data_IF_983890914842
#
_entry.id   IF_983890914842
#
_cell.length_a   1.000
_cell.length_b   1.000
_cell.length_c   1.000
_cell.angle_alpha   90.00
_cell.angle_beta   90.00
_cell.angle_gamma   90.00
#
_symmetry.space_group_name_H-M   'P 1'
#
loop_
_entity.id
_entity.type
_entity.pdbx_description
1 polymer ?
#
# COMPACT_ATOMS: atom_id res chain seq x y z
N UNK A 1 25.83 -1.36 -17.00
CA UNK A 1 26.09 -0.06 -16.57
C UNK A 1 24.69 -0.41 -15.81
N UNK A 2 24.99 -0.84 -14.50
CA UNK A 2 24.15 -0.87 -13.81
C UNK A 2 24.01 0.21 -12.64
N UNK A 3 22.66 1.20 -13.05
CA UNK A 3 22.71 1.88 -12.13
C UNK A 3 21.91 1.73 -10.62
N UNK A 4 23.30 2.24 -10.02
CA UNK A 4 23.04 1.49 -8.13
C UNK A 4 21.79 2.69 -7.94
N UNK A 5 20.56 2.59 -7.76
CA UNK A 5 19.55 3.33 -6.80
C UNK A 5 20.09 3.40 -5.58
N UNK A 6 20.41 4.36 -4.85
CA UNK A 6 20.89 4.79 -3.73
C UNK A 6 19.50 5.12 -3.55
N UNK A 7 19.04 4.41 -2.71
CA UNK A 7 18.03 3.77 -1.97
C UNK A 7 17.76 4.78 -0.68
N UNK A 8 18.83 5.53 -0.39
CA UNK A 8 19.03 6.72 1.16
C UNK A 8 18.40 8.05 0.38
N UNK A 9 18.04 8.57 -1.40
CA UNK A 9 17.45 9.29 -1.37
C UNK A 9 16.27 9.32 -2.43
N UNK A 10 15.67 7.98 -2.43
CA UNK A 10 14.29 7.78 -2.69
C UNK A 10 13.07 8.77 -2.06
N UNK A 11 12.66 9.92 -2.84
CA UNK A 11 11.25 10.45 -2.32
C UNK A 11 10.63 9.63 -1.13
N UNK A 12 10.38 8.22 -1.68
CA UNK A 12 9.45 7.36 -0.85
C UNK A 12 9.97 7.14 0.14
N UNK A 13 11.00 7.14 0.06
CA UNK A 13 11.70 6.66 1.86
C UNK A 13 11.20 7.97 3.08
N UNK A 14 11.99 9.00 2.06
CA UNK A 14 11.59 10.34 3.02
C UNK A 14 10.09 10.11 3.69
N UNK A 15 8.98 10.21 2.72
CA UNK A 15 7.11 9.66 2.61
C UNK A 15 7.14 8.58 4.13
N UNK A 16 8.00 7.52 3.86
CA UNK A 16 7.64 6.38 5.01
C UNK A 16 8.11 6.96 6.03
N UNK A 17 9.09 7.28 6.30
CA UNK A 17 9.96 8.06 7.58
C UNK A 17 9.41 8.71 8.18
N UNK A 18 8.40 9.80 7.34
CA UNK A 18 7.61 10.62 8.61
C UNK A 18 6.40 10.38 8.85
N UNK A 19 5.70 9.19 7.75
CA UNK A 19 4.53 8.42 8.21
C UNK A 19 5.20 7.04 9.35
N UNK A 20 6.82 7.82 10.06
CA UNK A 20 7.68 6.97 11.09
C UNK A 20 7.26 5.24 10.78
N UNK A 21 7.67 4.92 9.49
CA UNK A 21 8.64 3.85 8.99
C UNK A 21 10.04 4.06 9.29
N UNK A 22 10.39 3.41 9.93
CA UNK A 22 11.97 3.08 9.91
C UNK A 22 13.01 2.90 8.51
N UNK A 23 13.64 3.52 8.01
CA UNK A 23 14.32 3.77 6.64
C UNK A 23 15.45 3.00 6.98
N UNK A 24 15.59 1.98 6.78
CA UNK A 24 16.28 0.93 6.37
C UNK A 24 17.43 0.65 5.22
N UNK A 25 18.37 0.33 4.54
CA UNK A 25 18.69 0.00 3.33
C UNK A 25 17.99 -1.17 2.59
N UNK A 26 16.82 -0.39 2.43
CA UNK A 26 16.01 -1.49 1.85
C UNK A 26 15.90 -0.91 -0.23
N UNK A 27 15.84 -1.76 -0.58
CA UNK A 27 15.80 -1.49 -2.25
C UNK A 27 14.34 -1.15 -2.83
N UNK A 28 12.62 -1.56 -1.51
CA UNK A 28 12.17 -1.55 -1.99
C UNK A 28 10.88 -1.23 -0.64
N UNK A 29 9.72 -0.85 -0.84
CA UNK A 29 8.83 -1.22 0.40
C UNK A 29 7.87 -1.79 -0.83
N UNK A 30 6.93 -2.71 0.67
CA UNK A 30 5.89 -3.16 0.45
C UNK A 30 5.26 -3.52 1.67
N UNK A 31 3.69 -2.87 1.26
CA UNK A 31 2.88 -2.49 2.31
C UNK A 31 1.69 -3.91 2.30
N UNK A 32 1.68 -4.34 3.69
CA UNK A 32 0.80 -5.72 3.58
C UNK A 32 -1.12 -5.40 4.32
N UNK A 33 -1.70 -5.28 3.57
CA UNK A 33 -2.67 -4.87 3.85
C UNK A 33 -4.25 -6.09 3.96
N UNK A 34 -5.21 -6.31 4.65
CA UNK A 34 -6.06 -7.39 4.63
C UNK A 34 -6.87 -7.20 5.62
N UNK A 35 -7.89 -7.92 5.69
CA UNK A 35 -8.79 -8.03 6.96
C UNK A 35 -8.60 -8.51 7.71
N UNK A 36 -8.87 -8.40 8.99
CA UNK A 36 -8.52 -9.29 10.33
C UNK A 36 -8.77 -10.80 10.44
N UNK A 37 -7.63 -11.55 10.48
CA UNK A 37 -7.71 -12.94 10.07
C UNK A 37 -7.60 -13.77 9.20
N UNK A 38 -7.35 -12.74 8.22
CA UNK A 38 -6.93 -13.47 6.43
C UNK A 38 -5.62 -14.41 6.84
N UNK A 39 -4.85 -14.03 7.87
CA UNK A 39 -3.71 -14.75 8.09
C UNK A 39 -2.84 -14.00 7.92
N UNK A 40 -3.09 -12.59 7.81
CA UNK A 40 -1.80 -11.71 7.45
C UNK A 40 -0.80 -11.46 8.34
N UNK A 41 -0.81 -11.48 9.05
CA UNK A 41 0.49 -12.04 10.54
C UNK A 41 1.19 -13.25 10.44
N UNK A 42 0.79 -13.93 9.92
CA UNK A 42 1.30 -15.47 9.55
C UNK A 42 1.74 -15.04 8.25
N UNK A 43 1.54 -14.83 7.03
CA UNK A 43 2.15 -14.32 6.40
C UNK A 43 3.42 -13.18 6.07
N UNK A 44 3.12 -12.26 7.12
CA UNK A 44 4.00 -11.31 7.36
C UNK A 44 5.45 -12.08 8.62
N UNK A 45 5.02 -13.08 9.41
CA UNK A 45 6.56 -13.73 10.30
C UNK A 45 6.79 -14.66 9.18
N UNK A 46 6.09 -14.93 8.53
CA UNK A 46 7.11 -16.28 7.22
C UNK A 46 7.82 -15.64 6.35
N UNK A 47 7.47 -14.62 5.82
CA UNK A 47 8.68 -13.39 5.09
C UNK A 47 9.53 -12.99 6.13
N UNK A 48 9.60 -11.73 7.09
CA UNK A 48 10.38 -11.66 7.88
C UNK A 48 11.17 -12.61 8.78
N UNK A 49 10.73 -13.92 8.65
CA UNK A 49 11.65 -14.70 9.54
C UNK A 49 11.27 -14.27 11.17
N UNK A 50 10.33 -13.79 11.61
CA UNK A 50 10.08 -13.07 13.40
C UNK A 50 11.16 -12.10 13.39
N UNK A 51 11.61 -11.31 12.47
CA UNK A 51 12.53 -10.10 12.82
C UNK A 51 11.77 -9.09 12.36
N UNK A 52 11.12 -8.59 13.21
CA UNK A 52 10.26 -7.41 13.02
C UNK A 52 10.68 -6.62 14.60
N UNK A 53 10.20 -4.68 14.11
CA UNK A 53 10.16 -4.27 14.75
C UNK A 53 8.60 -3.64 14.77
N UNK A 54 8.81 -3.43 16.11
CA UNK A 54 7.14 -3.34 16.37
C UNK A 54 7.05 -1.74 17.02
N UNK A 55 6.36 -1.24 17.16
CA UNK A 55 5.88 0.42 17.72
C UNK A 55 4.52 0.86 17.34
N UNK A 56 4.20 2.17 17.54
CA UNK A 56 3.38 2.91 17.55
C UNK A 56 3.66 3.68 16.00
N UNK A 57 1.79 3.95 15.18
CA UNK A 57 1.97 4.61 14.16
C UNK A 57 2.19 6.22 15.03
N UNK A 58 2.47 7.11 14.15
CA UNK A 58 2.94 8.52 15.47
C UNK A 58 1.97 9.21 15.25
N UNK A 59 1.33 9.49 16.23
CA UNK A 59 0.42 10.37 17.11
C UNK A 59 -1.05 9.52 17.01
N UNK A 60 -1.23 8.11 17.15
CA UNK A 60 -2.06 6.99 17.15
C UNK A 60 -1.28 5.79 18.18
N UNK A 61 -2.57 5.05 18.60
CA UNK A 61 -2.22 4.12 19.27
C UNK A 61 -2.34 2.66 18.83
N UNK A 62 -2.61 2.99 17.41
CA UNK A 62 -2.34 1.67 16.21
C UNK A 62 -0.77 1.04 16.55
N UNK A 63 -0.51 -0.31 16.40
CA UNK A 63 0.50 -0.86 16.74
C UNK A 63 1.11 -0.81 15.30
N UNK A 64 2.37 -0.95 14.83
CA UNK A 64 3.16 -0.64 13.44
C UNK A 64 3.78 -2.39 13.69
N UNK A 65 3.93 -2.92 13.07
CA UNK A 65 4.94 -3.96 12.46
C UNK A 65 5.49 -3.72 11.18
N UNK A 66 7.07 -3.85 11.17
CA UNK A 66 7.77 -3.31 10.39
C UNK A 66 9.34 -4.69 10.20
N UNK A 67 9.41 -5.55 9.23
CA UNK A 67 10.09 -6.43 8.66
C UNK A 67 11.03 -5.90 7.26
N UNK A 68 11.80 -7.01 6.60
CA UNK A 68 12.95 -6.99 6.07
C UNK A 68 12.84 -8.33 5.26
N UNK A 69 12.53 -8.56 4.13
CA UNK A 69 13.16 -9.33 3.23
C UNK A 69 13.82 -9.81 2.21
N UNK A 70 14.84 -11.00 1.73
CA UNK A 70 15.29 -10.74 0.31
C UNK A 70 14.73 -12.00 -0.68
N UNK A 71 14.49 -10.98 -2.23
CA UNK A 71 14.14 -12.17 -2.80
C UNK A 71 14.77 -11.76 -4.18
N UNK A 72 15.27 -12.37 -4.96
CA UNK A 72 16.46 -12.30 -6.32
C UNK A 72 17.47 -10.95 -5.56
N UNK A 73 17.77 -11.25 -4.41
CA UNK A 73 19.21 -10.51 -4.51
C UNK A 73 18.71 -8.93 -3.89
N UNK A 74 17.61 -8.70 -3.87
CA UNK A 74 16.62 -7.01 -3.70
C UNK A 74 16.23 -7.66 -2.37
N UNK A 75 16.89 -6.37 -1.46
CA UNK A 75 15.85 -6.02 -0.02
C UNK A 75 14.72 -5.63 -0.33
N UNK A 76 13.79 -5.81 0.15
CA UNK A 76 12.60 -5.27 0.12
C UNK A 76 12.33 -5.05 2.15
N UNK A 77 11.51 -3.89 2.41
CA UNK A 77 11.21 -3.58 3.57
C UNK A 77 9.63 -4.02 3.61
N UNK A 78 8.79 -4.70 4.80
CA UNK A 78 7.93 -5.21 4.28
C UNK A 78 7.12 -4.29 5.63
N UNK A 79 6.05 -3.19 5.63
CA UNK A 79 5.18 -2.80 6.95
C UNK A 79 3.65 -3.54 6.88
N UNK A 80 3.60 -4.13 7.96
CA UNK A 80 2.28 -4.36 8.63
C UNK A 80 1.32 -3.21 8.54
N UNK A 81 0.38 -3.24 7.69
CA UNK A 81 -0.71 -2.32 8.47
C UNK A 81 -1.72 -2.71 9.08
N UNK A 82 -2.51 -1.89 9.65
CA UNK A 82 -3.76 -2.64 10.78
C UNK A 82 -4.52 -3.20 9.74
N UNK A 83 -4.98 -4.39 10.34
CA UNK A 83 -6.36 -5.35 9.50
C UNK A 83 -7.51 -4.32 9.78
N UNK A 84 -8.42 -4.48 8.93
CA UNK A 84 -9.50 -3.38 8.43
C UNK A 84 -10.52 -4.44 7.46
N UNK A 85 -11.60 -3.63 7.64
CA UNK A 85 -12.37 -4.11 6.31
C UNK A 85 -12.56 -3.48 5.33
N UNK A 86 -12.11 -2.04 5.97
CA UNK A 86 -12.65 -0.47 5.00
C UNK A 86 -11.47 0.49 4.96
N UNK A 87 -11.40 1.11 4.07
CA UNK A 87 -10.65 2.40 4.47
C UNK A 87 -11.31 3.49 4.08
N UNK A 88 -11.93 3.91 4.74
CA UNK A 88 -13.55 4.47 5.34
C UNK A 88 -12.98 6.03 6.38
N UNK A 89 -12.35 5.73 6.95
CA UNK A 89 -11.91 6.14 8.32
C UNK A 89 -12.96 6.11 9.69
N UNK A 90 -13.62 5.51 9.57
CA UNK A 90 -14.54 5.23 10.34
C UNK A 90 -13.26 4.46 12.48
N UNK A 91 -12.18 4.51 11.81
CA UNK A 91 -11.62 4.27 12.89
C UNK A 91 -10.00 4.89 12.86
N UNK A 92 -9.16 4.48 13.69
CA UNK A 92 -8.01 5.28 13.75
C UNK A 92 -6.99 3.84 12.54
N UNK A 93 -7.70 2.31 12.49
CA UNK A 93 -6.90 1.74 12.21
C UNK A 93 -7.14 1.77 10.42
N UNK A 94 -8.10 2.14 10.35
CA UNK A 94 -8.68 2.86 8.76
C UNK A 94 -7.92 3.47 8.17
N UNK A 95 -7.91 4.81 8.81
CA UNK A 95 -7.36 5.75 9.04
C UNK A 95 -5.69 5.88 8.34
N UNK A 96 -5.13 4.82 9.64
CA UNK A 96 -3.75 4.89 9.28
C UNK A 96 -3.71 3.85 7.88
N UNK A 97 -3.97 3.12 7.92
CA UNK A 97 -4.09 1.82 6.37
C UNK A 97 -4.17 2.70 5.09
N UNK A 98 -5.12 3.75 5.14
CA UNK A 98 -5.59 4.92 4.17
C UNK A 98 -4.44 5.85 3.91
N UNK A 99 -3.82 6.20 4.93
CA UNK A 99 -2.95 7.62 4.76
C UNK A 99 -1.46 6.70 4.36
N UNK A 100 -1.06 5.53 4.85
CA UNK A 100 -0.06 4.92 4.14
C UNK A 100 -0.32 4.67 2.72
N UNK A 101 -1.07 3.83 2.51
CA UNK A 101 -1.47 3.68 1.03
C UNK A 101 -1.37 4.97 0.09
N UNK A 102 -2.18 5.80 0.19
CA UNK A 102 -2.16 6.95 -0.45
C UNK A 102 -1.01 7.44 -0.69
N UNK A 103 0.05 8.27 0.76
CA UNK A 103 0.70 9.14 1.09
C UNK A 103 1.70 8.60 0.81
N UNK A 104 2.19 7.59 1.53
CA UNK A 104 3.58 6.53 1.79
C UNK A 104 3.74 5.92 0.49
N UNK A 105 3.28 5.51 -0.49
CA UNK A 105 2.92 5.32 -1.66
C UNK A 105 3.98 3.93 -1.85
N UNK A 106 3.81 2.97 -1.28
CA UNK A 106 4.83 1.51 -1.07
C UNK A 106 5.32 1.43 -2.53
N UNK A 107 6.38 0.65 -3.05
CA UNK A 107 6.56 0.14 -4.44
C UNK A 107 5.31 -1.03 -4.81
N UNK A 108 5.10 -2.10 -3.70
CA UNK A 108 3.84 -2.98 -3.75
C UNK A 108 2.85 -2.86 -3.02
N UNK A 109 1.83 -2.98 -2.75
CA UNK A 109 0.70 -4.07 -1.71
C UNK A 109 0.11 -5.05 -1.93
N UNK A 110 0.59 -5.76 -1.14
CA UNK A 110 -0.40 -7.24 -0.54
C UNK A 110 -1.25 -7.05 -0.27
N UNK A 111 -2.08 -7.59 -0.70
CA UNK A 111 -3.35 -7.30 -0.08
C UNK A 111 -4.24 -8.82 0.19
N UNK A 112 -3.75 -9.63 1.75
CA UNK A 112 -4.42 -11.06 1.89
C UNK A 112 -5.45 -10.96 2.28
N UNK A 113 -6.21 -11.88 1.46
CA UNK A 113 -7.61 -12.02 1.48
C UNK A 113 -7.71 -13.77 1.70
N UNK A 114 -8.61 -14.23 2.22
CA UNK A 114 -9.14 -15.38 3.07
C UNK A 114 -10.23 -16.02 1.68
N UNK A 115 -9.59 -16.59 1.02
CA UNK A 115 -10.55 -17.45 0.40
C UNK A 115 -11.76 -18.72 0.46
N UNK A 116 -11.74 -18.76 1.68
CA UNK A 116 -12.81 -19.22 2.12
C UNK A 116 -14.15 -18.72 2.78
N UNK A 117 -13.59 -16.79 2.54
CA UNK A 117 -14.39 -15.90 2.87
C UNK A 117 -14.58 -14.71 1.60
N UNK A 118 -14.37 -14.90 0.20
CA UNK A 118 -13.32 -14.29 -0.69
C UNK A 118 -14.78 -13.09 -0.68
N UNK A 119 -15.40 -13.33 -0.37
CA UNK A 119 -16.74 -12.03 -1.06
C UNK A 119 -16.21 -10.72 -0.07
N UNK A 120 -16.67 -11.19 0.85
CA UNK A 120 -16.44 -10.32 2.16
C UNK A 120 -15.09 -9.09 2.15
N UNK A 121 -13.81 -9.94 1.62
CA UNK A 121 -12.87 -9.82 1.60
C UNK A 121 -12.45 -8.46 0.54
N UNK A 122 -13.35 -9.10 -0.87
CA UNK A 122 -13.39 -8.24 -2.00
C UNK A 122 -13.36 -6.51 -1.76
N UNK A 123 -14.60 -6.43 -0.43
CA UNK A 123 -14.67 -4.85 -0.60
C UNK A 123 -13.53 -4.02 -0.12
N UNK A 124 -12.70 -4.53 0.96
CA UNK A 124 -11.01 -3.97 1.03
C UNK A 124 -10.46 -4.03 -0.46
N UNK A 125 -10.61 -4.80 -0.76
CA UNK A 125 -9.59 -5.35 -2.35
C UNK A 125 -9.51 -4.26 -3.19
N UNK A 126 -10.79 -3.83 -3.41
CA UNK A 126 -11.56 -2.72 -4.43
C UNK A 126 -11.55 -1.21 -4.07
N UNK A 127 -11.40 -1.41 -2.55
CA UNK A 127 -11.05 -0.01 -2.29
C UNK A 127 -9.37 0.42 -2.01
N UNK A 128 -8.33 -0.78 -2.13
CA UNK A 128 -7.17 -0.33 -2.51
C UNK A 128 -6.86 0.01 -3.82
N UNK A 129 -7.87 -1.09 -4.51
CA UNK A 129 -7.49 -0.61 -6.07
C UNK A 129 -7.96 0.49 -6.66
N UNK A 130 -8.68 1.45 -6.16
CA UNK A 130 -9.05 2.80 -6.29
C UNK A 130 -7.87 3.59 -6.03
N UNK A 131 -6.71 3.10 -4.75
CA UNK A 131 -6.00 4.51 -3.98
C UNK A 131 -4.96 4.19 -4.91
N UNK A 132 -4.13 2.63 -5.16
CA UNK A 132 -3.30 2.31 -5.90
C UNK A 132 -3.07 1.34 -7.26
N UNK A 133 -2.20 1.38 -8.06
CA UNK A 133 -2.16 0.64 -9.02
C UNK A 133 -1.33 -0.51 -8.67
N UNK A 134 -0.10 -0.65 -7.76
CA UNK A 134 0.88 -1.36 -7.37
C UNK A 134 0.36 -2.24 -6.27
N UNK A 135 -0.57 -3.57 -7.09
CA UNK A 135 -1.55 -4.35 -6.12
C UNK A 135 -0.64 -5.90 -6.12
N UNK A 136 -0.92 -6.21 -5.55
CA UNK A 136 -0.66 -8.37 -5.86
C UNK A 136 -1.31 -8.47 -4.71
N UNK A 137 -2.65 -9.78 -5.03
CA UNK A 137 -3.42 -10.07 -3.89
C UNK A 137 -3.32 -11.70 -3.86
N UNK A 138 -2.56 -11.47 -2.36
CA UNK A 138 -2.58 -12.78 -2.08
C UNK A 138 -3.64 -13.42 -1.33
N UNK A 139 -4.46 -14.61 -2.10
CA UNK A 139 -5.58 -15.58 -1.53
C UNK A 139 -5.09 -16.32 -1.06
N UNK A 140 -5.41 -16.35 0.24
CA UNK A 140 -4.58 -17.53 1.47
C UNK A 140 -5.61 -18.06 2.01
N UNK A 141 -5.19 -18.86 2.64
CA UNK A 141 -6.20 -19.78 3.70
C UNK A 141 -6.98 -21.11 2.49
N UNK A 142 -5.76 -21.30 1.46
CA UNK A 142 -6.12 -22.31 0.26
C UNK A 142 -6.66 -23.82 1.03
N UNK A 143 -5.97 -24.16 1.97
CA UNK A 143 -6.14 -25.43 2.62
C UNK A 143 -7.55 -25.35 3.12
N UNK A 144 -7.97 -24.13 4.01
CA UNK A 144 -8.79 -23.93 4.74
C UNK A 144 -10.37 -24.12 3.26
N UNK A 145 -10.18 -23.60 2.30
CA UNK A 145 -11.28 -23.20 1.59
C UNK A 145 -11.69 -24.75 1.26
N UNK A 146 -10.23 -25.66 0.53
CA UNK A 146 -10.20 -26.63 0.03
C UNK A 146 -11.32 -27.86 0.89
N UNK A 147 -10.88 -27.82 2.47
CA UNK A 147 -11.59 -28.22 3.33
C UNK A 147 -13.09 -28.30 3.69
N UNK A 148 -13.43 -26.92 2.93
CA UNK A 148 -14.65 -26.68 3.17
C UNK A 148 -15.58 -26.82 1.66
N UNK A 149 -14.81 -27.38 0.87
CA UNK A 149 -15.50 -28.25 -0.83
C UNK A 149 -15.44 -26.00 -1.60
N UNK A 150 -14.86 -25.37 -0.93
CA UNK A 150 -14.87 -24.31 -1.86
C UNK A 150 -13.56 -24.59 -2.65
N UNK A 151 -14.12 -23.72 -3.89
CA UNK A 151 -13.14 -23.63 -4.93
C UNK A 151 -13.15 -22.50 -5.89
N UNK A 152 -11.82 -21.37 -5.53
CA UNK A 152 -11.52 -20.41 -6.15
C UNK A 152 -10.62 -20.50 -6.99
N UNK A 153 -10.92 -19.41 -8.21
CA UNK A 153 -10.45 -19.38 -9.78
C UNK A 153 -9.89 -18.25 -9.63
N UNK A 154 -8.38 -18.30 -9.07
CA UNK A 154 -7.62 -17.17 -8.39
C UNK A 154 -7.07 -16.38 -10.05
N UNK A 155 -7.46 -17.44 -11.60
CA UNK A 155 -7.08 -16.79 -12.98
C UNK A 155 -8.26 -15.73 -13.12
N UNK A 156 -9.17 -16.41 -13.14
CA UNK A 156 -10.37 -15.38 -13.65
C UNK A 156 -10.72 -14.18 -12.48
N UNK A 157 -9.95 -14.17 -11.06
CA UNK A 157 -9.59 -13.20 -9.95
C UNK A 157 -8.90 -12.31 -10.82
N UNK A 158 -7.65 -12.63 -11.05
CA UNK A 158 -6.98 -12.01 -11.24
C UNK A 158 -6.95 -11.05 -12.51
N UNK A 159 -7.54 -11.45 -13.65
CA UNK A 159 -8.43 -11.09 -14.92
C UNK A 159 -9.35 -10.20 -14.75
N UNK A 160 -10.38 -10.66 -13.78
CA UNK A 160 -11.48 -9.28 -13.67
C UNK A 160 -11.04 -8.22 -12.81
N UNK A 161 -9.69 -8.38 -12.16
CA UNK A 161 -9.66 -6.91 -10.93
C UNK A 161 -8.23 -6.54 -11.62
N UNK A 162 -7.68 -7.12 -12.65
CA UNK A 162 -6.57 -6.47 -13.78
C UNK A 162 -5.54 -6.71 -12.95
N UNK A 163 -5.11 -7.20 -11.54
CA UNK A 163 -4.22 -7.62 -10.76
C UNK A 163 -3.45 -8.68 -10.60
N UNK A 164 -2.43 -9.22 -10.33
CA UNK A 164 -2.26 -10.64 -9.85
C UNK A 164 -2.51 -11.01 -8.62
N UNK A 165 -3.37 -12.37 -8.96
CA UNK A 165 -3.61 -13.01 -7.58
C UNK A 165 -3.45 -14.56 -7.56
N UNK A 166 -2.47 -14.65 -6.24
CA UNK A 166 -1.80 -15.49 -6.26
C UNK A 166 -2.16 -16.38 -4.98
N UNK A 167 -2.80 -18.24 -5.59
CA UNK A 167 -3.09 -18.52 -4.08
C UNK A 167 -2.12 -19.20 -2.95
N UNK A 168 -2.28 -19.00 -2.11
CA UNK A 168 -0.99 -19.44 -1.22
C UNK A 168 -1.34 -19.85 0.04
N UNK A 169 -0.80 -20.23 0.72
CA UNK A 169 -1.05 -21.35 2.25
C UNK A 169 0.27 -21.10 3.03
N UNK A 170 0.26 -19.87 3.63
CA UNK A 170 1.14 -19.03 4.18
C UNK A 170 1.40 -19.51 5.34
N UNK A 171 0.65 -20.41 6.34
CA UNK A 171 1.48 -21.52 7.02
C UNK A 171 2.27 -22.08 6.89
N UNK A 172 2.61 -23.53 5.61
CA UNK A 172 3.12 -24.03 5.35
C UNK A 172 4.18 -23.69 4.23
N UNK A 173 3.74 -22.23 3.62
CA UNK A 173 4.91 -21.56 2.38
C UNK A 173 4.46 -22.28 1.22
N UNK A 174 3.04 -22.58 1.08
CA UNK A 174 2.87 -22.83 -0.48
C UNK A 174 2.80 -21.71 -1.54
N UNK A 175 3.20 -22.14 -2.76
CA UNK A 175 3.43 -20.92 -3.56
C UNK A 175 3.94 -19.07 -2.98
N UNK A 176 4.24 -19.47 -2.17
CA UNK A 176 5.29 -18.03 -1.31
C UNK A 176 6.55 -17.38 -2.34
N UNK A 177 6.47 -18.54 -3.13
CA UNK A 177 7.76 -17.96 -3.99
C UNK A 177 7.17 -17.40 -5.57
N UNK A 178 6.30 -17.98 -5.74
CA UNK A 178 5.16 -16.97 -6.60
C UNK A 178 4.56 -15.88 -6.52
N UNK A 179 4.17 -16.18 -4.88
CA UNK A 179 3.90 -14.43 -4.71
C UNK A 179 5.06 -13.87 -4.59
N UNK A 180 6.18 -14.17 -4.21
CA UNK A 180 7.54 -13.12 -4.01
C UNK A 180 8.26 -12.53 -5.58
N UNK A 181 7.64 -13.42 -6.72
CA UNK A 181 7.99 -13.42 -8.05
C UNK A 181 7.43 -12.02 -8.39
N UNK A 182 5.81 -12.56 -8.30
CA UNK A 182 4.87 -11.39 -8.57
C UNK A 182 4.94 -10.08 -7.86
N UNK A 183 5.43 -9.88 -6.32
CA UNK A 183 5.46 -8.59 -5.96
C UNK A 183 6.76 -8.19 -6.14
N UNK A 184 7.79 -8.88 -6.42
CA UNK A 184 9.27 -7.88 -6.93
C UNK A 184 9.19 -7.92 -8.77
N UNK A 185 7.99 -8.24 -9.25
CA UNK A 185 7.27 -7.68 -10.56
C UNK A 185 7.03 -6.26 -10.54
N UNK A 186 6.32 -6.50 -9.33
CA UNK A 186 5.00 -5.34 -9.54
C UNK A 186 5.97 -4.03 -9.00
N UNK A 187 6.63 -4.26 -7.71
CA UNK A 187 7.48 -3.26 -6.80
C UNK A 187 8.95 -2.42 -8.03
N UNK A 188 9.32 -3.52 -9.01
CA UNK A 188 10.15 -3.17 -9.75
C UNK A 188 9.94 -2.18 -11.09
N UNK A 189 8.29 -3.02 -11.06
CA UNK A 189 7.64 -1.86 -12.43
C UNK A 189 7.90 -2.85 -13.73
N UNK A 190 8.49 -4.00 -14.17
CA UNK A 190 8.51 -5.15 -14.87
C UNK A 190 6.45 -5.81 -15.17
N UNK A 191 6.11 -5.48 -13.89
CA UNK A 191 4.21 -6.05 -14.61
C UNK A 191 3.71 -4.65 -14.32
N UNK A 192 3.17 -4.16 -15.22
CA UNK A 192 2.24 -2.84 -15.00
C UNK A 192 1.03 -3.14 -14.85
N UNK A 193 0.52 -3.35 -13.43
CA UNK A 193 -1.26 -3.87 -13.32
C UNK A 193 -2.42 -2.36 -13.98
N UNK A 194 -3.01 -3.17 -13.98
CA UNK A 194 -4.26 -2.53 -14.86
C UNK A 194 -5.69 -2.41 -14.17
N UNK A 195 -5.91 -2.37 -12.82
CA UNK A 195 -6.86 -2.10 -11.45
C UNK A 195 -8.26 -1.72 -12.36
N UNK A 196 -8.90 -2.86 -11.60
CA UNK A 196 -10.65 -2.54 -11.68
C UNK A 196 -11.00 -0.92 -11.16
N UNK A 197 -11.65 -0.30 -11.84
CA UNK A 197 -12.02 1.04 -11.15
C UNK A 197 -13.15 0.69 -11.29
N UNK A 198 -13.84 0.83 -10.52
CA UNK A 198 -15.74 1.04 -10.31
C UNK A 198 -15.48 2.62 -10.99
N UNK A 199 -16.58 2.60 -12.32
CA UNK A 199 -16.99 3.84 -12.96
C UNK A 199 -18.39 3.54 -12.27
N UNK A 200 -18.35 5.04 -12.20
CA UNK A 200 -20.37 5.74 -11.64
C UNK A 200 -21.07 5.87 -12.75
N UNK A 201 -22.20 6.56 -12.30
CA UNK A 201 -22.85 7.12 -13.56
C UNK A 201 -22.21 8.28 -14.40
N UNK A 202 -22.49 8.73 -15.34
CA UNK A 202 -22.16 9.75 -16.27
C UNK A 202 -22.14 11.22 -15.33
N UNK A 203 -23.20 11.62 -14.73
CA UNK A 203 -23.20 12.26 -13.75
C UNK A 203 -22.52 12.38 -12.65
N UNK A 204 -22.13 11.61 -11.93
CA UNK A 204 -21.01 11.24 -10.96
C UNK A 204 -19.46 11.02 -11.30
N UNK A 205 -18.98 10.51 -12.49
CA UNK A 205 -18.10 11.20 -13.37
C UNK A 205 -17.46 12.60 -13.47
N UNK A 206 -18.98 13.29 -14.22
CA UNK A 206 -18.90 14.34 -14.63
C UNK A 206 -18.32 15.46 -13.25
N UNK A 207 -19.03 14.78 -12.31
CA UNK A 207 -18.82 15.86 -10.95
C UNK A 207 -17.23 14.86 -10.79
N UNK A 208 -17.05 14.02 -10.65
CA UNK A 208 -15.40 13.87 -10.23
C UNK A 208 -14.57 14.65 -11.10
N UNK A 209 -14.90 14.50 -12.76
CA UNK A 209 -13.44 15.34 -13.76
C UNK A 209 -14.04 16.98 -13.45
N UNK A 210 -14.79 17.76 -12.29
CA UNK A 210 -14.83 19.24 -12.12
C UNK A 210 -14.01 19.12 -10.87
N UNK A 211 -14.11 18.24 -10.05
CA UNK A 211 -13.36 18.64 -8.68
C UNK A 211 -12.16 18.28 -8.57
N UNK A 212 -11.26 16.92 -9.60
CA UNK A 212 -10.05 16.46 -10.00
C UNK A 212 -8.74 17.98 -9.88
N UNK A 213 -9.12 19.31 -10.70
CA UNK A 213 -8.51 20.16 -11.19
C UNK A 213 -8.55 21.33 -9.81
N UNK A 214 -9.81 21.38 -9.21
CA UNK A 214 -9.65 21.98 -7.83
C UNK A 214 -8.88 21.65 -6.82
N UNK A 215 -8.97 20.09 -6.78
CA UNK A 215 -8.01 19.77 -5.62
C UNK A 215 -6.68 19.71 -5.89
N UNK A 216 -6.42 19.22 -7.48
CA UNK A 216 -4.85 19.78 -7.93
C UNK A 216 -4.31 21.40 -7.55
N UNK A 217 -5.40 21.89 -7.78
CA UNK A 217 -5.28 23.46 -7.66
C UNK A 217 -4.71 23.67 -5.71
N UNK A 218 -5.71 22.86 -5.32
CA UNK A 218 -5.54 23.14 -3.53
C UNK A 218 -4.59 22.44 -2.76
N UNK A 219 -4.14 21.46 -3.37
CA UNK A 219 -2.97 20.37 -3.21
C UNK A 219 -2.14 19.95 -4.14
N UNK A 220 -1.07 21.04 -4.63
CA UNK A 220 -0.23 20.58 -5.99
C UNK A 220 0.54 19.19 -5.43
N UNK A 221 0.26 18.38 -6.51
CA UNK A 221 0.91 16.80 -6.53
C UNK A 221 0.47 15.92 -5.32
N UNK A 222 -0.90 16.36 -4.80
CA UNK A 222 -1.47 15.44 -4.17
C UNK A 222 -1.81 13.83 -4.92
N UNK A 223 -1.11 12.81 -3.90
CA UNK A 223 -1.63 11.20 -4.93
C UNK A 223 -2.99 11.26 -5.00
N UNK A 224 -3.27 10.82 -6.36
CA UNK A 224 -4.96 10.33 -6.36
C UNK A 224 -5.61 11.10 -6.29
N UNK A 225 -5.80 12.62 -6.85
CA UNK A 225 -7.00 13.31 -6.81
C UNK A 225 -8.26 12.88 -6.83
N UNK A 226 -8.15 12.33 -7.98
CA UNK A 226 -9.64 11.06 -8.40
C UNK A 226 -10.30 10.37 -7.04
N UNK A 227 -9.55 10.09 -6.74
CA UNK A 227 -9.90 9.35 -5.08
C UNK A 227 -10.60 10.18 -4.20
N UNK A 228 -9.79 11.66 -4.09
CA UNK A 228 -9.86 12.40 -3.02
C UNK A 228 -11.51 13.02 -3.47
N UNK A 229 -11.89 13.26 -4.78
CA UNK A 229 -12.71 13.67 -5.66
C UNK A 229 -14.03 12.89 -5.04
N UNK A 230 -13.49 11.30 -5.52
CA UNK A 230 -14.84 10.09 -4.59
C UNK A 230 -15.52 10.39 -3.30
N UNK A 231 -14.21 10.68 -2.66
CA UNK A 231 -14.27 10.93 -1.15
C UNK A 231 -15.08 12.17 -0.32
N UNK A 232 -14.97 13.04 -1.42
CA UNK A 232 -15.77 14.67 -1.12
C UNK A 232 -17.25 14.14 -1.89
N UNK A 233 -17.21 13.94 -2.99
CA UNK A 233 -18.71 13.54 -3.29
C UNK A 233 -19.43 12.60 -2.36
N UNK A 234 -18.67 11.33 -1.43
CA UNK A 234 -19.49 10.51 -0.64
C UNK A 234 -19.55 11.30 0.63
N UNK A 235 -19.11 12.64 1.23
CA UNK A 235 -19.10 13.01 2.20
C UNK A 235 -18.31 13.25 3.13
N UNK A 236 -17.20 12.51 2.89
CA UNK A 236 -16.05 11.98 3.89
C UNK A 236 -15.64 13.11 4.45
N UNK A 237 -15.97 13.29 5.29
CA UNK A 237 -15.35 14.66 6.78
C UNK A 237 -14.10 14.94 6.91
N UNK A 238 -13.36 13.51 7.37
CA UNK A 238 -11.86 14.18 7.61
C UNK A 238 -11.21 14.31 6.26
N UNK A 239 -11.88 14.03 5.08
CA UNK A 239 -11.31 14.48 3.69
C UNK A 239 -11.68 15.80 3.58
N UNK A 240 -13.03 16.39 3.63
CA UNK A 240 -12.88 17.50 3.57
C UNK A 240 -12.44 18.50 4.55
N UNK A 241 -12.21 18.38 5.53
CA UNK A 241 -11.24 19.10 7.09
C UNK A 241 -9.48 18.99 6.30
N UNK A 242 -9.42 17.65 6.28
CA UNK A 242 -7.94 17.82 5.29
C UNK A 242 -7.88 18.76 4.53
N UNK A 243 -8.93 18.57 3.37
CA UNK A 243 -8.53 19.54 2.41
C UNK A 243 -8.45 21.22 2.94
N UNK A 244 -9.67 21.75 3.47
CA UNK A 244 -10.15 22.95 3.91
C UNK A 244 -8.90 23.42 4.75
N UNK A 245 -8.54 22.74 5.71
CA UNK A 245 -7.53 23.25 6.49
C UNK A 245 -6.01 23.58 5.91
N UNK A 246 -5.47 22.72 4.54
CA UNK A 246 -4.57 23.00 3.79
C UNK A 246 -3.70 21.63 4.08
N UNK A 247 -4.25 20.70 5.25
CA UNK A 247 -3.36 19.79 5.91
C UNK A 247 -2.93 18.24 4.42
N UNK A 248 -3.71 18.12 3.53
CA UNK A 248 -3.50 17.28 2.10
C UNK A 248 -2.52 18.35 1.28
N UNK A 249 -2.27 19.64 1.30
CA UNK A 249 -0.79 19.87 0.68
C UNK A 249 -0.02 20.08 1.65
N UNK A 250 -0.18 20.29 3.23
CA UNK A 250 0.99 20.12 4.22
C UNK A 250 1.38 18.71 4.12
N UNK A 251 0.76 17.80 3.57
CA UNK A 251 1.47 16.49 3.45
C UNK A 251 2.16 15.91 1.90
N UNK A 252 1.41 16.78 1.05
CA UNK A 252 2.34 16.36 0.16
C UNK A 252 3.76 17.19 -0.33
N UNK A 253 3.66 18.72 0.75
CA UNK A 253 5.40 19.59 0.81
C UNK A 253 6.20 18.72 1.51
N UNK A 254 5.56 18.47 2.57
CA UNK A 254 6.29 17.38 3.39
C UNK A 254 7.02 16.34 2.59
N UNK A 255 6.43 15.74 1.32
CA UNK A 255 6.98 14.55 0.48
C UNK A 255 8.05 15.28 -0.41
N UNK A 256 8.32 16.93 -0.42
CA UNK A 256 8.97 17.29 -1.73
C UNK A 256 10.19 17.97 -1.05
N UNK A 257 10.39 18.00 0.14
CA UNK A 257 11.74 18.84 0.81
C UNK A 257 12.81 17.31 1.28
N UNK A 258 13.97 17.42 0.80
CA UNK A 258 14.94 16.47 0.66
C UNK A 258 15.46 17.48 2.20
N UNK A 259 15.43 15.90 3.35
CA UNK A 259 16.15 16.46 4.64
C UNK A 259 17.41 17.06 4.51
N UNK A 260 17.06 18.88 4.88
CA UNK A 260 18.04 19.39 5.02
C UNK A 260 19.51 19.16 5.65
N UNK A 261 19.02 17.97 6.42
CA UNK A 261 20.38 17.18 7.10
C UNK A 261 21.49 16.50 5.80
N UNK A 262 21.10 16.05 5.22
CA UNK A 262 21.78 15.66 4.18
C UNK A 262 22.43 16.21 3.00
N UNK A 263 21.84 17.76 2.86
CA UNK A 263 22.87 18.30 1.93
C UNK A 263 24.10 19.15 2.61
N UNK A 264 24.24 18.84 4.13
CA UNK A 264 25.36 19.56 4.86
C UNK A 264 25.84 18.08 4.46
N UNK A 265 26.28 16.63 4.73
CA UNK A 265 27.22 15.94 4.52
C UNK A 265 27.72 15.38 3.15
N UNK A 266 26.99 15.70 2.33
CA UNK A 266 27.61 16.12 0.60
C UNK A 266 28.57 17.15 0.25
N UNK A 267 28.47 18.52 0.81
CA UNK A 267 29.54 19.54 0.89
C UNK A 267 30.55 19.60 2.09
N UNK A 268 30.33 18.25 2.59
CA UNK A 268 31.67 18.54 3.56
C UNK A 268 32.49 17.12 3.29
N UNK A 269 32.36 16.27 1.93
CA UNK A 269 32.68 15.31 1.54
C UNK A 269 33.73 15.66 -0.17
N UNK A 270 33.29 16.71 -0.27
CA UNK A 270 33.87 17.43 -1.96
C UNK A 270 34.72 18.50 -1.27
N UNK A 271 35.31 18.64 -0.69
CA UNK A 271 36.19 19.87 -0.15
C UNK A 271 37.31 18.81 0.69
N UNK A 272 37.88 17.61 0.14
CA UNK A 272 38.78 17.36 0.72
C UNK A 272 39.57 16.40 -0.35
#
# INVERSE_FOLDING_TARGET
MSVEHNCETCPVHAEMAQLGAAVGAFDHVVALAGNPNTGKSTLFNSLTGLRQHTGNWPGKTVTRAEGGFQFGGVRYKLVDLPGTYSLLSASDDEEVARNFLLFGRPDCTVVVVDASALERNLYLVLQVLEITDRVVIAVNLMDEAKRRGIAVDTRSLARDLGVPAIPVVARTGENMMALLGEVAAVASGETVTQPLRSKGTAAFEHAVSKLVPMIEAAAPGVPNARWIAIRLLDGDVPVEEALASGRLAELVVRQQKPDARFSRKIALQGAQ
#
